data_IF_655669786978
#
_entry.id   IF_655669786978
#
_cell.length_a   1.000
_cell.length_b   1.000
_cell.length_c   1.000
_cell.angle_alpha   90.00
_cell.angle_beta   90.00
_cell.angle_gamma   90.00
#
_symmetry.space_group_name_H-M   'P 1'
#
loop_
_entity.id
_entity.type
_entity.pdbx_description
1 polymer ?
#
# COMPACT_ATOMS: atom_id res chain seq x y z
N UNK A 1 21.02 9.72 -21.47
CA UNK A 1 19.79 10.38 -21.42
C UNK A 1 18.52 10.03 -20.34
N UNK A 2 18.66 10.90 -19.57
CA UNK A 2 17.22 10.56 -18.12
C UNK A 2 16.21 11.02 -18.74
N UNK A 3 15.37 9.94 -18.71
CA UNK A 3 14.13 10.41 -19.03
C UNK A 3 13.26 10.41 -17.79
N UNK A 4 12.91 11.41 -17.12
CA UNK A 4 12.02 11.46 -15.97
C UNK A 4 10.41 11.53 -16.52
N UNK A 5 10.13 10.60 -17.41
CA UNK A 5 8.36 10.82 -17.48
C UNK A 5 7.62 9.10 -15.80
N UNK A 6 7.16 10.80 -15.18
CA UNK A 6 6.27 10.81 -14.28
C UNK A 6 5.25 10.16 -14.68
N UNK A 7 5.19 8.94 -15.50
CA UNK A 7 3.43 8.32 -15.54
C UNK A 7 2.87 7.49 -13.96
N UNK A 8 1.36 7.53 -13.81
CA UNK A 8 1.34 6.78 -13.12
C UNK A 8 1.89 5.41 -12.79
N UNK A 9 2.68 5.07 -11.65
CA UNK A 9 3.25 4.25 -11.35
C UNK A 9 2.25 2.75 -11.46
N UNK A 10 0.87 2.59 -10.90
CA UNK A 10 -0.31 2.08 -11.08
C UNK A 10 -0.21 1.59 -12.53
N UNK A 11 -0.47 2.25 -13.24
CA UNK A 11 -0.27 1.71 -15.15
C UNK A 11 0.75 0.95 -15.63
N UNK A 12 1.97 1.80 -15.46
CA UNK A 12 2.88 0.88 -15.31
C UNK A 12 3.18 -0.65 -14.86
N UNK A 13 2.77 -0.94 -13.34
CA UNK A 13 3.01 -1.98 -12.91
C UNK A 13 1.58 -2.94 -13.52
N UNK A 14 0.79 -2.43 -13.34
CA UNK A 14 -0.77 -3.29 -14.62
C UNK A 14 0.14 -4.06 -16.30
N UNK A 15 0.95 -2.94 -16.28
CA UNK A 15 1.32 -3.56 -17.56
C UNK A 15 2.17 -4.64 -17.43
N UNK A 16 3.06 -4.55 -16.64
CA UNK A 16 4.13 -5.55 -16.03
C UNK A 16 3.47 -6.87 -15.72
N UNK A 17 2.19 -7.04 -14.78
CA UNK A 17 1.24 -7.83 -14.24
C UNK A 17 0.62 -8.69 -15.30
N UNK A 18 0.31 -8.03 -16.16
CA UNK A 18 -0.49 -8.40 -17.45
C UNK A 18 0.23 -8.95 -18.21
N UNK A 19 2.02 -8.78 -18.62
CA UNK A 19 2.80 -9.42 -19.27
C UNK A 19 3.71 -10.18 -18.78
N UNK A 20 3.56 -10.84 -17.51
CA UNK A 20 4.07 -11.98 -16.75
C UNK A 20 2.72 -13.04 -16.97
N UNK A 21 1.50 -12.75 -17.23
CA UNK A 21 0.47 -13.61 -17.00
C UNK A 21 0.47 -14.24 -18.91
N UNK A 22 0.72 -13.70 -20.11
CA UNK A 22 0.47 -13.93 -21.30
C UNK A 22 1.59 -14.96 -21.71
N UNK A 23 1.84 -15.54 -20.82
CA UNK A 23 3.29 -16.64 -21.27
C UNK A 23 2.92 -17.66 -21.87
N UNK A 24 1.87 -17.92 -22.37
CA UNK A 24 1.40 -18.97 -23.29
C UNK A 24 0.02 -18.48 -24.52
N UNK A 25 1.05 -18.61 -25.48
CA UNK A 25 0.24 -18.24 -26.68
C UNK A 25 0.34 -16.62 -28.00
N UNK A 26 1.00 -16.48 -28.69
CA UNK A 26 0.85 -15.98 -29.69
C UNK A 26 2.73 -16.24 -30.09
N UNK A 27 3.21 -16.59 -31.11
CA UNK A 27 3.90 -16.35 -32.08
C UNK A 27 3.62 -15.64 -33.04
N UNK A 28 3.79 -14.47 -33.62
CA UNK A 28 4.65 -14.17 -34.65
C UNK A 28 5.36 -12.26 -34.79
N UNK A 29 6.30 -12.52 -35.86
CA UNK A 29 7.22 -11.61 -36.04
C UNK A 29 8.15 -10.81 -35.29
N UNK A 30 9.37 -10.81 -35.41
CA UNK A 30 10.52 -9.97 -35.36
C UNK A 30 10.44 -8.63 -34.93
N UNK A 31 10.18 -7.72 -34.09
CA UNK A 31 10.28 -6.28 -33.77
C UNK A 31 11.54 -6.14 -33.58
N UNK A 32 12.37 -5.53 -34.39
CA UNK A 32 14.37 -4.89 -34.02
C UNK A 32 13.86 -3.32 -33.41
N UNK A 33 13.19 -3.75 -31.88
CA UNK A 33 13.57 -2.88 -31.04
C UNK A 33 14.92 -3.37 -30.31
N UNK A 34 15.42 -2.52 -29.55
CA UNK A 34 16.38 -2.79 -28.58
C UNK A 34 15.35 -3.41 -27.19
N UNK A 35 16.32 -4.76 -26.40
CA UNK A 35 15.51 -4.56 -25.25
C UNK A 35 15.30 -3.45 -24.18
N UNK A 36 14.23 -2.67 -23.91
CA UNK A 36 13.81 -2.11 -23.03
C UNK A 36 13.62 -3.14 -21.61
N UNK A 37 14.71 -3.34 -20.96
CA UNK A 37 14.69 -3.32 -19.46
C UNK A 37 14.54 -2.56 -18.79
N UNK A 38 12.91 -2.94 -17.98
CA UNK A 38 12.34 -2.23 -17.25
C UNK A 38 12.93 -2.80 -15.76
N UNK A 39 13.97 -2.26 -15.18
CA UNK A 39 14.34 -2.66 -13.85
C UNK A 39 13.55 -2.10 -12.78
N UNK A 40 12.74 -2.79 -11.79
CA UNK A 40 11.94 -1.45 -10.91
C UNK A 40 13.06 -1.51 -9.54
N UNK A 41 13.21 0.02 -9.07
CA UNK A 41 14.39 0.07 -8.20
C UNK A 41 13.91 -0.84 -6.90
N UNK A 42 14.89 -0.89 -6.14
CA UNK A 42 14.20 -1.46 -4.82
C UNK A 42 13.44 -0.86 -3.60
N UNK A 43 13.58 0.25 -3.33
CA UNK A 43 11.99 1.38 -3.11
C UNK A 43 10.66 1.03 -3.65
N UNK A 44 10.62 0.60 -4.98
CA UNK A 44 9.33 0.08 -5.15
C UNK A 44 9.14 -0.89 -5.29
N UNK A 45 9.69 -2.23 -5.13
CA UNK A 45 9.62 -3.07 -5.20
C UNK A 45 8.89 -3.18 -3.39
N UNK A 46 9.62 -2.72 -1.94
CA UNK A 46 9.39 -2.50 -0.82
C UNK A 46 7.96 -1.45 -0.90
N UNK A 47 7.53 -0.50 -1.16
CA UNK A 47 6.41 -0.06 -1.46
C UNK A 47 5.30 -1.04 -2.01
N UNK A 48 5.34 -2.08 -2.79
CA UNK A 48 4.39 -2.79 -3.41
C UNK A 48 4.43 -3.70 -2.24
N UNK A 49 5.46 -4.21 -1.47
CA UNK A 49 5.33 -5.45 -0.27
C UNK A 49 4.70 -4.84 0.56
N UNK A 50 4.82 -3.50 1.06
CA UNK A 50 4.19 -3.41 2.20
C UNK A 50 2.93 -2.64 1.82
N UNK A 51 2.06 -2.20 0.54
CA UNK A 51 0.94 -1.97 -0.06
C UNK A 51 0.29 -3.69 -0.11
N UNK A 52 0.33 -4.47 -0.60
CA UNK A 52 -0.23 -6.07 -0.87
C UNK A 52 -0.48 -6.65 0.94
N UNK A 53 0.67 -6.21 1.78
CA UNK A 53 0.27 -6.13 2.80
C UNK A 53 -0.84 -5.82 3.98
N UNK A 54 -0.81 -4.28 3.38
CA UNK A 54 -1.59 -3.44 4.03
C UNK A 54 -3.13 -4.42 3.19
N UNK A 55 -3.52 -4.54 2.26
CA UNK A 55 -4.83 -5.07 1.42
C UNK A 55 -5.13 -6.33 2.06
N UNK A 56 -4.01 -7.12 2.71
CA UNK A 56 -4.15 -8.31 2.87
C UNK A 56 -5.02 -8.21 4.73
N UNK A 57 -4.47 -7.49 5.04
CA UNK A 57 -5.00 -6.80 6.75
C UNK A 57 -6.21 -7.00 6.53
N UNK A 58 -6.65 -7.10 7.79
CA UNK A 58 -7.98 -7.34 8.51
C UNK A 58 -9.02 -5.35 8.34
N UNK A 59 -9.78 -4.75 8.15
CA UNK A 59 -10.86 -3.66 8.15
C UNK A 59 -10.36 -3.17 9.65
N UNK A 60 -11.27 -4.31 10.49
CA UNK A 60 -11.07 -4.26 11.70
C UNK A 60 -10.80 -5.27 12.59
N UNK A 61 -9.77 -4.96 13.49
CA UNK A 61 -8.83 -5.53 14.52
C UNK A 61 -9.96 -5.63 15.57
N UNK A 62 -10.82 -7.25 15.30
CA UNK A 62 -11.21 -7.86 16.30
C UNK A 62 -11.20 -8.03 17.86
N UNK A 63 -9.96 -8.50 17.64
CA UNK A 63 -9.36 -8.77 19.12
C UNK A 63 -8.97 -7.56 20.08
N UNK A 64 -8.81 -6.64 19.29
CA UNK A 64 -8.67 -5.31 19.83
C UNK A 64 -9.99 -4.82 20.34
N UNK A 65 -11.05 -5.11 19.60
CA UNK A 65 -12.64 -4.69 19.79
C UNK A 65 -12.76 -5.31 21.34
N UNK A 66 -12.89 -6.53 20.66
CA UNK A 66 -13.44 -7.44 22.12
C UNK A 66 -12.31 -7.27 23.43
N UNK A 67 -11.30 -6.97 23.38
CA UNK A 67 -10.50 -6.62 24.49
C UNK A 67 -10.84 -5.29 25.28
N UNK A 68 -11.05 -4.26 24.70
CA UNK A 68 -11.61 -2.79 24.95
C UNK A 68 -13.11 -3.08 25.23
N UNK A 69 -14.39 -3.75 25.04
CA UNK A 69 -15.58 -3.84 25.54
C UNK A 69 -15.10 -4.85 26.51
N UNK A 70 -14.14 -6.00 27.01
CA UNK A 70 -14.27 -6.58 27.90
C UNK A 70 -13.29 -5.20 29.64
N UNK A 71 -12.59 -4.75 29.19
CA UNK A 71 -12.25 -3.19 30.21
C UNK A 71 -13.04 -2.56 30.56
N UNK A 72 -14.12 -2.00 29.47
CA UNK A 72 -15.09 -1.02 29.71
C UNK A 72 -16.14 -1.76 30.44
N UNK A 73 -16.49 -3.14 30.09
CA UNK A 73 -17.54 -3.74 30.90
C UNK A 73 -17.09 -3.69 32.23
N UNK A 74 -15.72 -4.27 32.48
CA UNK A 74 -15.15 -4.81 33.74
C UNK A 74 -14.66 -3.22 34.45
N UNK A 75 -15.05 -2.29 34.19
CA UNK A 75 -14.80 -0.69 34.86
C UNK A 75 -13.38 -0.65 34.80
N UNK A 76 -12.52 -1.33 34.35
CA UNK A 76 -10.75 -1.41 34.57
C UNK A 76 -10.39 -0.64 33.32
N UNK A 77 -10.89 0.16 32.56
CA UNK A 77 -11.05 0.69 31.03
C UNK A 77 -10.75 2.79 31.57
N UNK A 78 -8.96 2.80 31.33
CA UNK A 78 -9.59 4.26 31.99
C UNK A 78 -8.63 5.01 30.61
N UNK A 79 -9.55 5.92 30.39
CA UNK A 79 -9.45 7.48 29.18
C UNK A 79 -8.17 7.90 29.67
N UNK A 80 -6.98 7.99 29.13
CA UNK A 80 -5.89 8.50 29.03
C UNK A 80 -6.14 10.07 28.13
N UNK A 81 -6.38 11.05 29.32
CA UNK A 81 -6.53 12.09 28.91
C UNK A 81 -5.21 13.23 27.81
N UNK A 82 -3.94 12.76 27.99
CA UNK A 82 -2.53 13.11 27.04
C UNK A 82 -2.92 12.34 25.54
N UNK A 83 -3.55 11.01 26.18
CA UNK A 83 -3.92 10.41 24.03
C UNK A 83 -5.25 10.29 23.56
N UNK A 84 -5.85 11.03 24.30
CA UNK A 84 -7.16 12.30 23.60
C UNK A 84 -6.76 13.38 22.95
N UNK A 85 -6.06 13.84 24.03
CA UNK A 85 -5.34 15.12 23.28
C UNK A 85 -4.41 15.23 22.60
N UNK A 86 -3.58 14.47 22.12
CA UNK A 86 -2.73 13.72 21.35
C UNK A 86 -3.31 13.15 19.66
N UNK A 87 -4.50 12.59 20.20
CA UNK A 87 -4.93 11.97 18.91
C UNK A 87 -5.98 13.38 18.12
N UNK A 88 -6.63 13.98 19.36
CA UNK A 88 -7.00 15.65 18.53
C UNK A 88 -6.11 16.16 17.81
N UNK A 89 -5.12 16.15 18.17
CA UNK A 89 -4.07 17.39 17.36
C UNK A 89 -3.27 16.39 16.17
N UNK A 90 -3.10 15.05 16.41
CA UNK A 90 -2.52 14.31 15.32
C UNK A 90 -4.00 14.50 14.13
N UNK A 91 -5.06 13.81 14.36
CA UNK A 91 -6.10 14.55 13.10
C UNK A 91 -6.12 15.98 12.86
N UNK A 92 -5.99 16.62 13.48
CA UNK A 92 -6.17 18.50 13.02
C UNK A 92 -5.02 18.23 11.67
N UNK A 93 -3.71 17.38 12.44
CA UNK A 93 -2.38 18.01 11.64
C UNK A 93 -2.55 16.92 10.41
N UNK A 94 -3.44 15.83 9.99
CA UNK A 94 -3.70 14.94 9.31
C UNK A 94 -4.69 16.08 7.85
N UNK A 95 -5.46 16.52 8.92
CA UNK A 95 -6.15 17.10 7.72
C UNK A 95 -5.78 18.38 6.63
N UNK A 96 -4.87 18.91 7.52
CA UNK A 96 -3.60 20.03 7.07
C UNK A 96 -2.87 19.35 5.28
N UNK A 97 -2.00 18.16 5.29
CA UNK A 97 -1.63 17.55 4.74
C UNK A 97 -2.66 17.00 3.11
N UNK A 98 -4.13 16.67 3.22
CA UNK A 98 -4.87 16.37 1.98
C UNK A 98 -4.79 17.56 1.35
#
# INVERSE_FOLDING_TARGET
MKVNNYGNIKDVMKAYQTRKNEGTSRKDAPVKGGEDTLELSVQAREIQEVKSALKDMPEIREEKVQQLKREIAGGTYRADARKIAEGIIEERLLDKHI
#
